data_IF_849902756674
#
_entry.id   IF_849902756674
#
_cell.length_a   1.000
_cell.length_b   1.000
_cell.length_c   1.000
_cell.angle_alpha   90.00
_cell.angle_beta   90.00
_cell.angle_gamma   90.00
#
_symmetry.space_group_name_H-M   'P 1'
#
loop_
_entity.id
_entity.type
_entity.pdbx_description
1 polymer ?
#
# COMPACT_ATOMS: atom_id res chain seq x y z
N UNK A 1 20.50 -13.90 13.62
CA UNK A 1 19.00 -14.54 13.47
C UNK A 1 17.56 -13.72 12.99
N UNK A 2 17.35 -12.71 14.09
CA UNK A 2 15.89 -11.87 13.90
C UNK A 2 16.61 -10.76 12.81
N UNK A 3 17.56 -9.93 12.08
CA UNK A 3 17.92 -9.33 11.54
C UNK A 3 18.11 -9.50 10.17
N UNK A 4 18.27 -10.70 9.87
CA UNK A 4 18.10 -12.08 8.78
C UNK A 4 16.71 -11.92 8.31
N UNK A 5 15.68 -12.34 9.52
CA UNK A 5 14.24 -12.08 9.18
C UNK A 5 13.87 -10.98 8.89
N UNK A 6 14.15 -9.93 9.69
CA UNK A 6 13.32 -8.58 9.37
C UNK A 6 14.09 -7.89 8.05
N UNK A 7 14.76 -8.11 7.97
CA UNK A 7 15.39 -7.99 6.10
C UNK A 7 14.70 -8.61 5.17
N UNK A 8 14.24 -10.30 5.18
CA UNK A 8 13.63 -10.71 4.28
C UNK A 8 11.95 -10.42 4.38
N UNK A 9 11.67 -9.65 6.11
CA UNK A 9 10.32 -9.21 5.83
C UNK A 9 10.39 -7.90 4.69
N UNK A 10 11.40 -6.81 4.91
CA UNK A 10 11.58 -5.59 4.09
C UNK A 10 11.92 -5.65 2.94
N UNK A 11 11.61 -6.50 2.01
CA UNK A 11 11.54 -7.13 0.88
C UNK A 11 10.32 -6.66 0.02
N UNK A 12 9.56 -7.45 0.78
CA UNK A 12 8.22 -7.19 0.11
C UNK A 12 7.39 -6.04 -0.29
N UNK A 13 7.65 -5.27 0.80
CA UNK A 13 7.38 -3.64 1.35
C UNK A 13 8.17 -3.02 0.59
N UNK A 14 9.27 -2.95 -0.12
CA UNK A 14 10.44 -2.13 -0.53
C UNK A 14 9.77 -2.25 -2.09
N UNK A 15 9.31 -3.48 -2.10
CA UNK A 15 8.63 -4.13 -3.93
C UNK A 15 7.13 -3.16 -3.96
N UNK A 16 6.27 -3.33 -2.80
CA UNK A 16 4.67 -3.03 -2.43
C UNK A 16 4.93 -1.05 -3.01
N UNK A 17 5.90 -0.53 -2.58
CA UNK A 17 6.03 0.95 -2.37
C UNK A 17 6.54 1.23 -3.89
N UNK A 18 7.03 0.74 -4.22
CA UNK A 18 8.11 0.92 -5.13
C UNK A 18 6.92 0.98 -6.77
N UNK A 19 6.36 -0.24 -6.63
CA UNK A 19 5.55 -0.91 -7.47
C UNK A 19 4.01 0.14 -7.33
N UNK A 20 4.09 0.74 -6.63
CA UNK A 20 2.60 2.02 -6.13
C UNK A 20 2.80 2.97 -6.75
N UNK A 21 4.13 3.35 -6.22
CA UNK A 21 4.63 4.51 -6.77
C UNK A 21 5.05 4.87 -8.38
N UNK A 22 5.31 3.94 -8.84
CA UNK A 22 5.09 3.72 -10.11
C UNK A 22 3.96 3.92 -10.69
N UNK A 23 3.27 2.84 -10.53
CA UNK A 23 1.89 3.39 -10.98
C UNK A 23 1.11 4.61 -10.53
N UNK A 24 1.29 5.01 -9.41
CA UNK A 24 0.51 6.36 -9.08
C UNK A 24 1.45 7.29 -9.73
N UNK A 25 2.59 7.29 -10.41
CA UNK A 25 3.12 8.59 -11.43
C UNK A 25 2.61 8.05 -13.09
N UNK A 26 2.58 6.48 -13.29
CA UNK A 26 2.41 6.39 -14.88
C UNK A 26 0.69 6.62 -15.04
N UNK A 27 -0.31 7.00 -13.99
CA UNK A 27 -1.44 6.81 -14.21
C UNK A 27 -2.20 8.46 -13.71
N UNK A 28 -1.30 9.05 -13.37
CA UNK A 28 -0.91 10.38 -13.05
C UNK A 28 -2.24 10.83 -12.07
N UNK A 29 -2.54 9.69 -11.31
CA UNK A 29 -3.81 9.82 -10.15
C UNK A 29 -3.74 10.64 -8.95
N UNK A 30 -4.81 11.90 -9.27
CA UNK A 30 -4.99 12.28 -8.27
C UNK A 30 -4.65 11.42 -6.86
N UNK A 31 -4.33 12.08 -5.24
CA UNK A 31 -3.75 12.17 -4.63
C UNK A 31 -4.91 10.97 -3.59
N UNK A 32 -5.88 11.28 -3.72
CA UNK A 32 -6.91 10.87 -3.44
C UNK A 32 -7.42 9.36 -3.72
N UNK A 33 -7.00 9.63 -5.26
CA UNK A 33 -7.74 7.62 -6.37
C UNK A 33 -6.28 7.00 -5.29
N UNK A 34 -5.31 7.30 -4.77
CA UNK A 34 -4.21 6.76 -4.94
C UNK A 34 -4.62 5.89 -3.38
N UNK A 35 -5.06 6.49 -2.74
CA UNK A 35 -6.12 6.15 -1.04
C UNK A 35 -6.73 5.09 -1.36
N UNK A 36 -7.89 5.50 -2.67
CA UNK A 36 -8.93 4.61 -3.32
C UNK A 36 -8.70 3.24 -3.19
N UNK A 37 -7.26 3.65 -4.12
CA UNK A 37 -6.51 2.04 -5.08
C UNK A 37 -6.74 1.09 -3.62
N UNK A 38 -5.32 1.79 -2.80
CA UNK A 38 -5.09 0.76 -2.27
C UNK A 38 -6.30 0.51 -1.16
N UNK A 39 -6.66 1.18 -0.65
CA UNK A 39 -8.64 0.21 0.38
C UNK A 39 -9.08 -0.71 -0.44
N UNK A 40 -9.38 -0.39 -1.68
CA UNK A 40 -10.05 -1.42 -2.56
C UNK A 40 -8.73 -2.49 -2.73
N UNK A 41 -7.50 -2.81 -3.23
CA UNK A 41 -6.96 -3.60 -2.87
C UNK A 41 -7.04 -4.80 -1.63
N UNK A 42 -6.81 -3.63 -0.54
CA UNK A 42 -6.89 -4.17 0.89
C UNK A 42 -8.35 -5.28 1.58
N UNK A 43 -9.41 -4.68 0.80
CA UNK A 43 -10.93 -5.19 1.19
C UNK A 43 -10.50 -6.07 0.20
N UNK A 44 -10.70 -6.45 -1.24
CA UNK A 44 -10.27 -7.60 -1.85
C UNK A 44 -9.50 -8.61 -1.38
N UNK A 45 -8.13 -8.40 -1.19
CA UNK A 45 -7.13 -9.10 -0.20
C UNK A 45 -7.89 -9.38 1.06
N UNK A 46 -8.27 -8.82 1.93
CA UNK A 46 -9.52 -9.56 3.27
C UNK A 46 -10.68 -10.27 2.92
N UNK A 47 -11.03 -10.20 1.99
CA UNK A 47 -11.85 -11.24 1.42
C UNK A 47 -11.55 -12.58 1.07
N UNK A 48 -10.06 -12.01 0.04
CA UNK A 48 -9.79 -13.47 -0.49
C UNK A 48 -9.54 -14.52 0.91
N UNK A 49 -8.78 -14.20 1.66
CA UNK A 49 -8.12 -14.36 3.12
C UNK A 49 -8.98 -15.05 4.24
N UNK A 50 -10.62 -14.33 4.02
CA UNK A 50 -11.37 -14.48 4.71
C UNK A 50 -12.00 -16.07 4.36
N UNK A 51 -12.17 -16.28 2.95
CA UNK A 51 -12.67 -17.42 2.03
C UNK A 51 -11.33 -18.70 2.43
N UNK A 52 -9.89 -18.17 2.49
CA UNK A 52 -8.97 -19.32 2.81
C UNK A 52 -8.67 -19.64 4.14
N UNK A 53 -9.55 -18.89 5.14
CA UNK A 53 -9.40 -19.51 7.05
C UNK A 53 -10.34 -20.84 6.87
N UNK A 54 -9.61 -22.20 7.02
CA UNK A 54 -9.99 -23.32 7.05
C UNK A 54 -10.35 -23.78 8.35
N UNK A 55 -11.96 -23.75 8.15
CA UNK A 55 -12.41 -24.35 9.23
C UNK A 55 -12.49 -25.71 9.76
N UNK A 56 -11.88 -26.67 9.25
CA UNK A 56 -11.64 -28.56 8.98
C UNK A 56 -10.10 -28.52 9.11
N UNK A 57 -9.84 -29.05 9.97
CA UNK A 57 -8.32 -29.69 10.47
C UNK A 57 -8.03 -30.02 11.80
N UNK A 58 -6.28 -30.07 11.94
CA UNK A 58 -6.31 -29.98 13.30
C UNK A 58 -6.17 -28.66 14.20
N UNK A 59 -6.72 -28.69 15.29
CA UNK A 59 -6.58 -27.25 16.20
C UNK A 59 -5.20 -26.10 15.72
N UNK A 60 -4.30 -26.78 15.34
CA UNK A 60 -2.76 -26.45 15.64
C UNK A 60 -3.24 -25.76 13.36
N UNK A 61 -3.94 -26.49 12.76
CA UNK A 61 -4.12 -25.67 11.52
C UNK A 61 -4.53 -24.71 11.28
N UNK A 62 -5.81 -25.00 12.46
CA UNK A 62 -7.01 -23.78 12.10
C UNK A 62 -6.34 -22.34 12.78
N UNK A 63 -5.16 -22.75 13.92
CA UNK A 63 -5.12 -21.48 14.59
C UNK A 63 -3.73 -20.89 13.77
N UNK A 64 -3.25 -21.38 12.70
CA UNK A 64 -2.35 -21.30 11.32
C UNK A 64 -3.09 -20.34 10.70
N UNK A 65 -4.33 -20.86 10.42
CA UNK A 65 -4.87 -20.01 9.09
C UNK A 65 -5.51 -18.82 9.75
N UNK A 66 -6.14 -18.78 10.95
CA UNK A 66 -6.00 -17.40 11.56
C UNK A 66 -5.21 -16.70 11.79
N UNK A 67 -4.08 -16.68 12.22
CA UNK A 67 -2.79 -16.08 12.11
C UNK A 67 -2.28 -15.80 11.44
N UNK A 68 -2.32 -16.26 10.27
CA UNK A 68 -2.40 -16.19 8.43
C UNK A 68 -2.97 -14.85 8.31
N UNK A 69 -3.95 -14.80 8.53
CA UNK A 69 -5.12 -14.18 8.01
C UNK A 69 -5.01 -12.60 8.90
N UNK A 70 -4.21 -12.46 10.01
CA UNK A 70 -4.41 -11.50 10.85
C UNK A 70 -3.21 -10.47 10.67
N UNK A 71 -1.42 -11.68 9.86
CA UNK A 71 -0.83 -11.28 9.87
C UNK A 71 -0.64 -10.80 8.58
N UNK A 72 -1.25 -10.86 7.46
CA UNK A 72 -1.57 -10.18 6.51
C UNK A 72 -2.97 -8.92 6.04
N UNK A 73 -3.80 -9.29 7.06
CA UNK A 73 -4.16 -8.06 7.43
C UNK A 73 -3.49 -6.95 8.03
N UNK A 74 -2.45 -7.42 9.40
CA UNK A 74 -1.56 -6.00 9.74
C UNK A 74 -0.97 -5.36 9.19
N UNK A 75 0.18 -6.58 8.09
CA UNK A 75 0.61 -5.96 6.58
C UNK A 75 -0.17 -5.03 6.16
N UNK A 76 -1.42 -5.04 5.38
CA UNK A 76 -2.05 -4.20 4.44
C UNK A 76 -2.32 -2.62 5.21
N UNK A 77 -2.88 -2.99 6.82
CA UNK A 77 -2.70 -1.77 7.26
C UNK A 77 -1.64 -0.92 7.65
N UNK A 78 -0.24 -1.21 7.90
CA UNK A 78 0.97 -1.02 7.91
C UNK A 78 1.57 -0.05 6.27
N UNK A 79 1.36 -0.68 5.53
CA UNK A 79 1.24 0.01 4.42
C UNK A 79 0.27 1.03 4.22
N UNK A 80 -0.77 1.17 4.18
CA UNK A 80 -1.78 2.17 4.38
C UNK A 80 -0.88 3.19 5.07
N UNK A 81 -0.27 2.77 6.42
CA UNK A 81 0.13 4.33 7.02
C UNK A 81 1.49 4.19 6.88
N UNK A 82 2.15 3.72 5.95
CA UNK A 82 3.26 4.55 5.05
C UNK A 82 2.76 5.41 4.27
N UNK A 83 1.77 4.84 3.81
CA UNK A 83 1.15 6.04 2.40
C UNK A 83 0.96 7.17 3.04
N UNK A 84 0.00 6.76 4.33
CA UNK A 84 0.00 8.18 4.93
C UNK A 84 1.02 9.27 5.61
N UNK A 85 2.20 8.34 6.13
CA UNK A 85 3.52 8.80 6.44
C UNK A 85 3.68 9.73 5.68
N UNK A 86 3.89 8.93 4.35
CA UNK A 86 4.72 9.59 3.15
C UNK A 86 3.60 11.04 2.33
N UNK A 87 2.30 11.06 2.57
CA UNK A 87 1.54 11.62 2.58
C UNK A 87 2.22 12.98 3.11
N UNK A 88 1.92 13.05 4.69
CA UNK A 88 2.71 14.15 5.53
C UNK A 88 3.72 14.35 5.61
N UNK A 89 4.62 13.84 5.71
CA UNK A 89 6.10 14.20 5.01
C UNK A 89 6.39 14.95 3.65
N UNK A 90 5.48 14.95 2.51
CA UNK A 90 5.25 15.21 1.39
C UNK A 90 4.63 16.28 1.35
N UNK A 91 3.61 16.56 2.07
CA UNK A 91 2.85 17.40 2.33
C UNK A 91 3.87 19.24 2.13
N UNK A 92 4.95 19.54 2.75
CA UNK A 92 5.59 20.56 2.35
C UNK A 92 6.33 20.50 1.20
N UNK A 93 6.52 19.68 0.36
CA UNK A 93 7.40 19.54 -0.88
C UNK A 93 6.21 19.77 -1.95
N UNK A 94 5.89 21.15 -1.70
CA UNK A 94 5.11 21.64 -3.10
C UNK A 94 6.18 21.37 -4.43
N UNK A 95 5.58 20.54 -5.09
CA UNK A 95 6.43 20.50 -6.58
C UNK A 95 5.48 21.93 -7.52
N UNK A 96 6.98 22.43 -7.35
CA UNK A 96 6.98 23.65 -8.28
C UNK A 96 6.07 23.46 -9.24
N UNK A 97 4.81 23.26 -9.21
CA UNK A 97 4.16 23.39 -10.78
C UNK A 97 4.34 24.40 -11.78
N UNK A 98 5.09 23.44 -12.44
CA UNK A 98 5.71 24.93 -13.94
C UNK A 98 4.83 25.68 -14.33
N UNK A 99 4.20 26.45 -13.66
CA UNK A 99 3.10 27.51 -14.28
C UNK A 99 3.89 27.68 -15.77
N UNK A 100 3.29 27.17 -17.18
CA UNK A 100 3.43 27.74 -18.44
C UNK A 100 2.82 28.92 -17.90
N UNK A 101 3.32 29.93 -18.67
CA UNK A 101 3.04 31.47 -18.72
C UNK A 101 2.10 31.11 -20.08
N UNK A 102 1.05 31.52 -19.99
CA UNK A 102 0.34 31.48 -21.29
C UNK A 102 0.29 32.43 -21.96
N UNK A 103 1.32 32.36 -22.69
CA UNK A 103 1.51 34.04 -23.56
C UNK A 103 0.47 34.80 -23.72
N UNK A 104 0.10 35.58 -23.25
CA UNK A 104 -0.49 37.06 -23.82
C UNK A 104 -0.29 37.20 -25.46
N UNK A 105 -0.72 36.64 -26.38
CA UNK A 105 -1.50 37.10 -27.35
C UNK A 105 -2.93 37.86 -27.41
N UNK A 106 -2.65 39.46 -27.26
CA UNK A 106 -2.39 40.44 -27.93
C UNK A 106 -2.52 40.22 -29.49
N UNK A 107 -4.18 40.12 -29.42
CA UNK A 107 -4.70 41.33 -30.71
C UNK A 107 -5.89 41.92 -30.13
#
# INVERSE_FOLDING_TARGET
MAALLIFKLFIPFMLVICTFSAIAKLIQVTRSGCYFLVILFSDVMTIHFFFLVKNKGSWMEIGNSISHFGIVSAQVVFVLLLFALTDIYTKDIQVMSNRRPSSRKAV
#
